data_IF_347611847998
#
_entry.id   IF_347611847998
#
_cell.length_a   1.000
_cell.length_b   1.000
_cell.length_c   1.000
_cell.angle_alpha   90.00
_cell.angle_beta   90.00
_cell.angle_gamma   90.00
#
_symmetry.space_group_name_H-M   'P 1'
#
loop_
_entity.id
_entity.type
_entity.pdbx_description
1 polymer ?
#
# COMPACT_ATOMS: atom_id res chain seq x y z
N UNK A 1 15.09 21.29 -14.09
CA UNK A 1 15.89 20.77 -15.02
C UNK A 1 15.54 19.49 -15.66
N UNK A 2 14.93 19.90 -17.03
CA UNK A 2 14.07 18.81 -17.83
C UNK A 2 15.35 17.76 -17.67
N UNK A 3 14.90 16.39 -17.31
CA UNK A 3 15.66 15.30 -17.23
C UNK A 3 14.86 14.47 -18.65
N UNK A 4 15.81 13.92 -19.19
CA UNK A 4 15.31 13.13 -20.35
C UNK A 4 15.04 11.93 -19.83
N UNK A 5 13.85 11.24 -20.18
CA UNK A 5 12.92 10.36 -19.68
C UNK A 5 13.43 9.64 -20.38
N UNK A 6 13.81 8.20 -20.17
CA UNK A 6 14.79 7.08 -20.24
C UNK A 6 13.62 6.16 -20.39
N UNK A 7 13.56 6.12 -21.78
CA UNK A 7 12.27 5.29 -22.42
C UNK A 7 11.81 3.65 -22.49
N UNK A 8 13.27 3.30 -21.84
CA UNK A 8 14.15 1.97 -21.79
C UNK A 8 13.14 0.80 -21.03
N UNK A 9 12.31 1.06 -19.98
CA UNK A 9 11.42 0.30 -19.19
C UNK A 9 10.41 0.65 -18.95
N UNK A 10 9.53 0.92 -19.09
CA UNK A 10 7.78 1.11 -18.98
C UNK A 10 7.70 -0.22 -18.62
N UNK A 11 7.44 -0.52 -17.03
CA UNK A 11 6.56 -1.13 -16.48
C UNK A 11 5.45 -1.17 -17.09
N UNK A 12 5.07 -2.67 -17.77
CA UNK A 12 3.54 -2.61 -18.92
C UNK A 12 2.51 -1.94 -17.42
N UNK A 13 2.23 -0.19 -17.71
CA UNK A 13 0.84 0.26 -17.30
C UNK A 13 -0.19 -0.79 -17.59
N UNK A 14 -0.42 -2.22 -17.26
CA UNK A 14 -1.87 -2.99 -17.89
C UNK A 14 -2.86 -1.63 -17.14
N UNK A 15 -3.66 -1.48 -18.55
CA UNK A 15 -4.58 -0.10 -18.37
C UNK A 15 -5.26 -0.83 -17.39
N UNK A 16 -5.92 0.27 -16.81
CA UNK A 16 -7.16 0.23 -15.56
C UNK A 16 -8.32 -0.67 -15.96
N UNK A 17 -8.28 -0.68 -17.34
CA UNK A 17 -9.39 -0.80 -18.07
C UNK A 17 -9.24 -2.27 -18.47
N UNK A 18 -7.88 -3.02 -18.80
CA UNK A 18 -7.44 -4.19 -19.45
C UNK A 18 -6.44 -5.01 -18.42
N UNK A 19 -8.13 -5.26 -16.97
CA UNK A 19 -7.50 -6.71 -16.22
C UNK A 19 -8.25 -7.68 -17.17
N UNK A 20 -6.57 -8.33 -17.94
CA UNK A 20 -6.80 -9.31 -18.87
C UNK A 20 -7.00 -10.40 -18.17
N UNK A 21 -8.04 -11.21 -18.34
CA UNK A 21 -8.74 -13.10 -18.56
C UNK A 21 -7.40 -13.44 -18.20
N UNK A 22 -7.29 -14.11 -16.87
CA UNK A 22 -6.52 -15.56 -17.25
C UNK A 22 -8.01 -16.31 -16.43
N UNK A 23 -8.05 -17.62 -17.40
CA UNK A 23 -9.58 -18.37 -17.58
C UNK A 23 -8.73 -19.14 -16.08
N UNK A 24 -9.39 -19.20 -14.58
CA UNK A 24 -9.86 -20.33 -13.94
C UNK A 24 -11.32 -20.53 -14.54
N UNK A 25 -11.14 -22.17 -14.89
CA UNK A 25 -12.41 -22.56 -16.18
C UNK A 25 -13.83 -23.02 -15.71
N UNK A 26 -14.63 -22.27 -15.91
CA UNK A 26 -15.95 -22.57 -15.41
C UNK A 26 -17.01 -21.79 -16.68
N UNK A 27 -17.36 -22.31 -17.76
CA UNK A 27 -18.32 -20.84 -18.40
C UNK A 27 -19.66 -21.79 -17.23
N UNK A 28 -20.78 -20.55 -16.64
CA UNK A 28 -22.02 -21.46 -16.97
C UNK A 28 -22.84 -20.15 -17.15
N UNK A 29 -23.71 -20.30 -18.07
CA UNK A 29 -24.96 -19.47 -18.20
C UNK A 29 -25.49 -18.78 -17.31
N UNK A 30 -26.65 -17.42 -18.09
CA UNK A 30 -27.19 -16.34 -17.51
C UNK A 30 -28.18 -16.91 -16.92
N UNK A 31 -28.54 -17.14 -15.66
CA UNK A 31 -29.15 -17.02 -14.35
C UNK A 31 -28.98 -16.16 -13.58
N UNK A 32 -30.17 -15.75 -13.03
CA UNK A 32 -29.85 -14.70 -11.47
C UNK A 32 -29.53 -15.84 -9.99
N UNK A 33 -28.13 -16.08 -10.10
CA UNK A 33 -27.52 -16.18 -9.54
C UNK A 33 -27.20 -15.58 -8.75
N UNK A 34 -26.93 -15.39 -7.03
CA UNK A 34 -26.06 -14.30 -6.67
C UNK A 34 -24.63 -14.73 -6.78
N UNK A 35 -23.76 -13.88 -7.07
CA UNK A 35 -22.68 -14.19 -7.29
C UNK A 35 -21.56 -14.53 -6.29
N UNK A 36 -20.89 -15.56 -6.30
CA UNK A 36 -20.24 -15.88 -5.31
C UNK A 36 -19.45 -14.85 -4.93
N UNK A 37 -19.17 -14.21 -3.73
CA UNK A 37 -18.13 -13.18 -3.18
C UNK A 37 -16.73 -13.39 -3.95
N UNK A 38 -16.15 -12.48 -4.14
CA UNK A 38 -14.99 -12.29 -4.83
C UNK A 38 -13.93 -11.39 -4.83
N UNK A 39 -12.75 -11.84 -4.50
CA UNK A 39 -11.56 -10.29 -4.30
C UNK A 39 -11.31 -9.55 -5.74
N UNK A 40 -11.76 -10.52 -6.78
CA UNK A 40 -11.37 -10.23 -8.11
C UNK A 40 -12.19 -9.85 -9.53
N UNK A 41 -12.71 -8.83 -9.01
CA UNK A 41 -13.88 -7.98 -10.09
C UNK A 41 -12.70 -7.01 -10.69
N UNK A 42 -13.08 -6.06 -12.11
CA UNK A 42 -13.04 -5.31 -12.60
C UNK A 42 -13.09 -3.70 -11.77
N UNK A 43 -13.79 -3.64 -11.04
CA UNK A 43 -14.05 -2.65 -9.29
C UNK A 43 -12.94 -2.91 -8.69
N UNK A 44 -13.28 -4.49 -7.92
CA UNK A 44 -11.66 -4.46 -6.77
C UNK A 44 -10.69 -4.36 -7.81
N UNK A 45 -10.02 -4.40 -8.89
CA UNK A 45 -9.01 -4.26 -9.51
C UNK A 45 -8.31 -3.20 -9.57
N UNK A 46 -9.54 -2.10 -9.70
CA UNK A 46 -9.35 -0.91 -10.12
C UNK A 46 -8.83 0.15 -9.05
N UNK A 47 -9.64 -0.58 -7.84
CA UNK A 47 -9.10 -0.37 -6.02
C UNK A 47 -8.06 -0.59 -6.04
N UNK A 48 -7.40 -1.88 -6.66
CA UNK A 48 -5.94 -1.87 -5.72
C UNK A 48 -5.01 -1.28 -6.28
N UNK A 49 -5.23 -0.95 -8.13
CA UNK A 49 -4.59 -0.57 -8.83
C UNK A 49 -4.42 1.03 -8.11
N UNK A 50 -5.39 1.75 -8.13
CA UNK A 50 -5.41 3.44 -7.42
C UNK A 50 -4.68 3.57 -6.40
N UNK A 51 -5.23 2.20 -5.42
CA UNK A 51 -4.33 2.16 -4.19
C UNK A 51 -2.97 1.52 -4.20
N UNK A 52 -2.10 1.14 -4.88
CA UNK A 52 -0.97 0.64 -5.12
C UNK A 52 -0.18 2.14 -6.04
N UNK A 53 -0.78 2.48 -7.18
CA UNK A 53 0.11 4.00 -7.22
C UNK A 53 -0.11 5.39 -6.28
N UNK A 54 -1.39 5.56 -5.50
CA UNK A 54 -1.35 6.48 -4.77
C UNK A 54 -0.23 6.25 -3.21
N UNK A 55 -0.41 5.23 -2.94
CA UNK A 55 0.41 4.86 -1.32
C UNK A 55 1.80 4.86 -1.88
N UNK A 56 2.16 4.50 -3.07
CA UNK A 56 3.50 4.32 -3.21
C UNK A 56 4.00 5.53 -3.47
N UNK A 57 2.88 6.62 -4.10
CA UNK A 57 3.29 8.35 -3.89
C UNK A 57 3.62 8.64 -2.50
N UNK A 58 2.65 8.52 -1.53
CA UNK A 58 2.92 9.02 -0.38
C UNK A 58 4.26 7.88 0.13
N UNK A 59 4.60 7.06 -0.10
CA UNK A 59 5.74 6.38 0.65
C UNK A 59 6.91 7.49 0.24
N UNK A 60 7.24 7.09 -1.03
CA UNK A 60 8.37 7.81 -2.21
C UNK A 60 8.31 9.20 -1.88
N UNK A 61 7.51 10.06 -2.13
CA UNK A 61 7.55 11.64 -1.58
C UNK A 61 7.98 11.84 -0.27
N UNK A 62 7.87 11.06 1.04
CA UNK A 62 7.85 11.21 1.91
C UNK A 62 9.54 10.75 1.98
N UNK A 63 10.09 9.86 1.69
CA UNK A 63 11.40 8.73 1.76
C UNK A 63 12.12 10.20 0.85
N UNK A 64 11.80 10.77 -0.34
CA UNK A 64 12.01 12.05 -1.14
C UNK A 64 12.33 13.25 -0.47
N UNK A 65 11.57 13.87 0.23
CA UNK A 65 11.90 14.82 1.17
C UNK A 65 12.92 14.72 2.35
N UNK A 66 13.09 13.48 3.35
CA UNK A 66 13.67 12.82 3.90
C UNK A 66 15.09 12.58 3.74
N UNK A 67 15.79 12.25 1.99
CA UNK A 67 16.79 12.55 1.64
C UNK A 67 16.97 13.40 1.21
N UNK A 68 16.13 14.37 0.90
CA UNK A 68 16.37 15.81 0.72
C UNK A 68 17.39 16.95 1.78
N UNK A 69 16.59 16.58 2.76
CA UNK A 69 17.19 17.45 3.77
C UNK A 69 18.15 16.35 4.52
N UNK A 70 18.38 15.39 4.55
CA UNK A 70 19.68 14.33 4.62
C UNK A 70 21.18 14.82 3.93
N UNK A 71 20.38 15.60 2.23
CA UNK A 71 21.81 15.27 1.93
C UNK A 71 22.12 14.03 1.11
N UNK A 72 21.32 13.21 1.37
CA UNK A 72 21.82 11.62 0.76
C UNK A 72 22.02 11.43 -0.73
N UNK A 73 23.05 10.54 -0.69
CA UNK A 73 23.23 10.47 -2.05
C UNK A 73 22.33 9.55 -2.89
N UNK A 74 21.30 9.27 -2.58
CA UNK A 74 20.10 8.75 -3.64
C UNK A 74 19.00 9.70 -3.79
N UNK A 75 19.05 10.92 -3.40
CA UNK A 75 18.15 11.68 -3.49
C UNK A 75 17.83 11.79 -4.53
N UNK A 76 18.63 11.88 -5.80
CA UNK A 76 18.11 11.95 -7.46
C UNK A 76 17.54 10.58 -7.72
N UNK A 77 17.88 9.02 -7.28
CA UNK A 77 17.35 8.21 -7.56
C UNK A 77 15.44 7.96 -6.81
N UNK A 78 15.72 8.52 -5.62
CA UNK A 78 14.66 8.80 -4.84
C UNK A 78 13.16 9.49 -5.56
N UNK A 79 13.75 10.95 -6.01
CA UNK A 79 13.33 11.60 -6.67
C UNK A 79 12.73 11.07 -8.20
N UNK A 80 13.70 10.52 -8.92
CA UNK A 80 13.55 9.81 -10.27
C UNK A 80 12.00 8.72 -10.14
N UNK A 81 12.32 8.30 -8.98
CA UNK A 81 11.07 6.77 -8.79
C UNK A 81 9.79 7.87 -8.52
N UNK A 82 9.87 8.54 -7.69
CA UNK A 82 8.75 9.64 -8.07
C UNK A 82 8.03 10.06 -8.78
N UNK A 83 8.67 10.74 -9.72
CA UNK A 83 8.69 11.28 -10.73
C UNK A 83 7.95 10.11 -11.60
N UNK A 84 8.85 8.91 -11.68
CA UNK A 84 7.49 7.47 -12.80
C UNK A 84 6.14 7.44 -11.89
N UNK A 85 6.22 7.06 -10.20
CA UNK A 85 5.24 7.13 -9.91
C UNK A 85 3.86 8.00 -10.80
N UNK A 86 4.55 9.23 -10.72
CA UNK A 86 3.46 10.01 -11.29
C UNK A 86 2.55 9.67 -13.02
N UNK A 87 4.18 9.74 -13.33
CA UNK A 87 3.98 9.06 -14.83
C UNK A 87 2.75 7.85 -14.83
N UNK A 88 2.81 7.02 -13.86
CA UNK A 88 2.07 5.66 -14.13
C UNK A 88 0.56 6.02 -13.73
N UNK A 89 0.49 6.69 -12.14
CA UNK A 89 -0.39 7.49 -12.01
C UNK A 89 -1.20 7.80 -13.29
N UNK A 90 -0.78 9.36 -13.53
CA UNK A 90 -1.53 9.78 -14.73
C UNK A 90 -2.30 9.05 -16.00
N UNK A 91 -0.63 8.28 -16.40
CA UNK A 91 -1.46 6.96 -17.24
C UNK A 91 -2.56 6.15 -16.93
N UNK A 92 -2.27 5.58 -15.74
CA UNK A 92 -3.86 5.00 -15.40
C UNK A 92 -4.87 6.11 -15.23
N UNK A 93 -4.49 7.26 -15.43
CA UNK A 93 -6.31 8.47 -14.94
C UNK A 93 -6.54 8.29 -16.56
N UNK A 94 -5.28 8.63 -17.62
CA UNK A 94 -5.59 8.74 -18.70
C UNK A 94 -6.50 7.30 -19.29
N UNK A 95 -6.05 6.18 -18.93
CA UNK A 95 -6.59 4.44 -19.53
C UNK A 95 -8.42 4.89 -18.94
N UNK A 96 -9.11 5.74 -18.09
CA UNK A 96 -10.46 5.47 -17.49
C UNK A 96 -10.97 6.48 -18.18
N UNK A 97 -10.36 7.53 -18.35
CA UNK A 97 -11.28 9.19 -18.69
C UNK A 97 -10.47 9.36 -20.22
N UNK A 98 -9.54 9.73 -20.98
CA UNK A 98 -8.55 9.87 -22.42
C UNK A 98 -7.32 10.51 -21.93
N UNK A 99 -6.50 10.33 -23.28
CA UNK A 99 -4.80 11.00 -22.54
C UNK A 99 -5.09 12.63 -22.33
N UNK A 100 -6.04 13.52 -22.96
CA UNK A 100 -6.32 14.87 -22.00
C UNK A 100 -6.95 15.16 -20.50
N UNK A 101 -7.46 14.27 -20.57
CA UNK A 101 -7.36 13.85 -19.13
C UNK A 101 -6.22 13.61 -17.83
N UNK A 102 -5.97 12.95 -18.40
CA UNK A 102 -4.03 12.30 -18.35
C UNK A 102 -3.14 13.51 -18.12
N UNK A 103 -2.88 14.24 -18.92
CA UNK A 103 -1.93 15.10 -18.87
C UNK A 103 -2.46 16.17 -18.25
N UNK A 104 -3.55 16.84 -18.27
CA UNK A 104 -4.27 17.35 -17.27
C UNK A 104 -4.00 17.40 -15.67
N UNK A 105 -4.64 15.88 -15.05
CA UNK A 105 -3.85 15.05 -14.26
C UNK A 105 -2.59 15.66 -13.57
N UNK A 106 -1.69 15.36 -14.53
CA UNK A 106 -0.06 14.46 -14.51
C UNK A 106 0.45 16.36 -14.47
N UNK A 107 0.05 17.31 -14.52
CA UNK A 107 -0.21 19.13 -14.69
C UNK A 107 -0.12 19.74 -13.40
N UNK A 108 -1.35 18.96 -12.65
CA UNK A 108 -1.70 19.87 -11.03
C UNK A 108 -1.19 17.98 -10.25
N UNK A 109 -0.42 17.81 -10.80
CA UNK A 109 0.16 16.68 -9.88
C UNK A 109 1.53 16.87 -9.37
N UNK A 110 1.93 17.30 -10.66
CA UNK A 110 3.72 17.75 -10.75
C UNK A 110 4.09 18.94 -10.14
N UNK A 111 2.54 19.63 -9.88
CA UNK A 111 2.81 21.04 -9.21
C UNK A 111 2.95 20.85 -7.58
N UNK A 112 1.95 19.89 -7.24
CA UNK A 112 1.99 19.74 -5.94
C UNK A 112 3.63 19.14 -5.24
N UNK A 113 3.45 18.64 -6.19
CA UNK A 113 5.29 18.24 -5.23
C UNK A 113 6.11 18.93 -5.29
N UNK A 114 6.53 19.89 -6.62
CA UNK A 114 6.89 21.42 -6.54
C UNK A 114 6.81 21.83 -4.99
N UNK A 115 5.64 22.03 -5.05
CA UNK A 115 5.66 23.03 -3.72
C UNK A 115 6.17 22.22 -1.73
N UNK A 116 6.13 20.47 -2.25
CA UNK A 116 6.43 19.94 -0.98
C UNK A 116 8.31 20.20 -1.03
N UNK A 117 8.67 20.03 -2.52
CA UNK A 117 10.17 20.32 -2.85
C UNK A 117 10.43 21.76 -2.38
N UNK A 118 9.83 22.90 -2.51
CA UNK A 118 10.05 24.55 -2.22
C UNK A 118 10.15 24.86 -0.68
N UNK A 119 8.71 23.63 -0.22
CA UNK A 119 9.06 23.74 1.59
C UNK A 119 10.02 23.06 2.29
N UNK A 120 10.54 21.76 1.41
CA UNK A 120 11.62 21.37 2.26
C UNK A 120 12.99 22.46 1.81
N UNK A 121 13.33 23.09 0.88
CA UNK A 121 14.38 23.80 0.57
C UNK A 121 14.25 24.92 1.50
N UNK A 122 12.96 25.33 2.30
CA UNK A 122 12.86 26.56 2.82
C UNK A 122 12.98 26.27 4.22
N UNK A 123 12.70 25.07 4.56
CA UNK A 123 13.13 24.00 5.83
C UNK A 123 14.76 24.14 6.10
N UNK A 124 15.50 23.95 5.35
CA UNK A 124 16.81 23.89 4.93
C UNK A 124 17.76 24.70 5.10
N UNK A 125 17.08 26.17 4.74
CA UNK A 125 17.66 27.12 4.69
C UNK A 125 17.23 27.86 5.82
N UNK A 126 16.51 27.70 6.29
CA UNK A 126 15.36 28.60 7.55
C UNK A 126 15.04 29.82 7.14
N UNK A 127 14.03 29.42 5.94
CA UNK A 127 13.81 30.44 5.74
C UNK A 127 11.60 30.09 5.86
N UNK A 128 11.45 31.19 7.03
CA UNK A 128 10.35 30.91 7.31
C UNK A 128 9.19 31.66 6.45
N UNK A 129 9.73 32.50 5.68
CA UNK A 129 8.40 32.98 4.67
C UNK A 129 8.63 32.15 3.28
N UNK A 130 9.47 31.51 3.14
CA UNK A 130 9.76 30.69 1.89
C UNK A 130 8.34 29.35 2.42
N UNK A 131 8.74 28.77 3.65
CA UNK A 131 7.69 28.16 4.31
C UNK A 131 6.26 28.18 4.10
N UNK A 132 5.90 29.31 4.40
CA UNK A 132 4.70 30.19 4.43
C UNK A 132 4.42 30.22 2.73
N UNK A 133 5.27 30.87 2.09
CA UNK A 133 4.69 30.87 0.59
C UNK A 133 4.37 29.03 -0.13
N UNK A 134 5.10 28.25 -0.07
CA UNK A 134 4.79 26.83 0.08
C UNK A 134 3.14 26.14 0.92
N UNK A 135 3.35 26.50 1.93
CA UNK A 135 2.16 26.18 2.66
C UNK A 135 1.08 26.71 2.04
N UNK A 136 1.15 27.96 1.53
CA UNK A 136 -0.30 28.81 0.78
C UNK A 136 -0.34 28.16 -0.80
N UNK A 137 0.74 28.23 -1.34
CA UNK A 137 0.66 27.46 -2.60
C UNK A 137 -0.43 26.10 -2.49
N UNK A 138 -0.07 24.94 -1.52
CA UNK A 138 -0.53 23.39 -1.12
C UNK A 138 -2.29 24.19 -0.76
N UNK A 139 -2.31 24.81 0.23
CA UNK A 139 -3.98 25.22 0.34
C UNK A 139 -4.64 25.49 -0.93
N UNK A 140 -4.00 26.58 -1.83
CA UNK A 140 -4.31 26.74 -3.53
C UNK A 140 -4.64 25.42 -4.24
N UNK A 141 -3.53 24.89 -4.45
CA UNK A 141 -3.66 23.62 -5.00
C UNK A 141 -4.70 22.52 -4.58
N UNK A 142 -4.90 22.26 -3.13
CA UNK A 142 -5.84 22.10 -2.50
C UNK A 142 -7.06 22.33 -3.41
N UNK A 143 -7.99 23.76 -3.33
CA UNK A 143 -8.56 24.21 -3.88
C UNK A 143 -9.12 23.82 -5.26
N UNK A 144 -8.18 24.04 -5.92
CA UNK A 144 -7.98 23.39 -7.32
C UNK A 144 -8.29 22.30 -7.55
N UNK A 145 -7.34 22.06 -7.16
CA UNK A 145 -7.69 20.23 -7.54
C UNK A 145 -8.93 19.37 -7.35
N UNK A 146 -9.13 19.68 -5.64
CA UNK A 146 -10.61 19.06 -5.36
C UNK A 146 -11.51 19.28 -6.54
N UNK A 147 -11.82 20.96 -6.79
CA UNK A 147 -13.13 21.34 -7.80
C UNK A 147 -12.28 20.85 -9.67
N UNK A 148 -11.45 20.43 -9.92
CA UNK A 148 -10.72 19.61 -10.68
C UNK A 148 -11.40 18.03 -10.79
N UNK A 149 -11.28 17.48 -9.87
CA UNK A 149 -11.80 16.18 -9.58
C UNK A 149 -13.34 15.79 -9.14
N UNK A 150 -13.85 17.20 -8.63
CA UNK A 150 -15.02 17.22 -8.32
C UNK A 150 -15.77 16.96 -10.12
N UNK A 151 -15.27 18.06 -10.74
CA UNK A 151 -15.97 18.14 -12.22
C UNK A 151 -15.57 17.31 -13.17
N UNK A 152 -14.37 16.15 -13.11
CA UNK A 152 -14.00 15.37 -13.48
C UNK A 152 -14.97 14.48 -13.35
N UNK A 153 -15.04 13.77 -12.14
CA UNK A 153 -15.88 12.63 -11.74
C UNK A 153 -17.69 13.01 -12.06
N UNK A 154 -18.53 13.99 -12.44
CA UNK A 154 -19.81 14.34 -12.22
C UNK A 154 -20.25 14.61 -11.20
N UNK A 155 -19.51 15.12 -9.93
CA UNK A 155 -19.86 15.72 -8.56
C UNK A 155 -20.31 14.37 -7.72
N UNK A 156 -19.27 13.17 -8.20
CA UNK A 156 -19.36 12.21 -7.40
C UNK A 156 -18.49 12.11 -6.32
N UNK A 157 -17.23 13.20 -6.42
CA UNK A 157 -16.67 13.46 -5.18
C UNK A 157 -16.95 14.90 -4.98
N UNK A 158 -17.78 15.33 -3.67
CA UNK A 158 -17.48 16.77 -3.20
C UNK A 158 -16.06 16.93 -3.17
N UNK A 159 -15.84 18.76 -3.79
CA UNK A 159 -15.00 19.17 -4.03
C UNK A 159 -14.49 19.77 -1.94
N UNK A 160 -14.68 19.86 -1.37
CA UNK A 160 -15.25 20.19 0.07
C UNK A 160 -14.42 19.03 0.59
N UNK A 161 -15.35 17.60 0.45
CA UNK A 161 -14.40 16.95 1.40
C UNK A 161 -13.25 16.02 0.50
N UNK A 162 -13.15 16.25 -0.62
CA UNK A 162 -11.69 16.15 -1.49
C UNK A 162 -10.42 17.23 -0.52
N UNK A 163 -11.00 18.45 -0.77
CA UNK A 163 -10.18 19.54 -0.62
C UNK A 163 -9.46 19.13 1.50
N UNK A 164 -10.72 18.42 2.06
CA UNK A 164 -10.47 18.18 3.49
C UNK A 164 -9.93 17.21 3.45
N UNK A 165 -9.74 16.11 2.89
CA UNK A 165 -8.41 14.95 2.62
C UNK A 165 -6.82 15.19 2.17
N UNK A 166 -7.64 16.06 1.45
CA UNK A 166 -6.01 16.51 0.35
C UNK A 166 -5.15 17.39 1.80
N UNK A 167 -5.80 18.23 2.63
CA UNK A 167 -5.19 18.98 3.46
C UNK A 167 -4.52 18.05 4.80
N UNK A 168 -5.44 17.17 4.74
CA UNK A 168 -5.24 15.56 6.07
C UNK A 168 -3.66 15.31 5.41
N UNK A 169 -3.73 14.66 4.46
CA UNK A 169 -2.39 14.22 3.53
C UNK A 169 -1.37 15.32 3.64
N UNK A 170 -1.62 16.50 3.37
CA UNK A 170 -0.11 17.12 3.45
C UNK A 170 -0.10 17.52 4.93
N UNK A 171 -0.65 17.42 5.59
CA UNK A 171 -0.52 17.47 7.27
C UNK A 171 0.45 16.59 7.85
N UNK A 172 -0.15 15.29 6.99
CA UNK A 172 0.68 14.16 7.28
C UNK A 172 1.80 14.09 6.65
N UNK A 173 2.37 14.61 5.12
CA UNK A 173 3.70 14.51 4.72
C UNK A 173 4.66 15.50 5.50
N UNK A 174 4.20 17.12 5.73
CA UNK A 174 4.61 18.13 6.75
C UNK A 174 4.93 17.69 7.69
N UNK A 175 4.13 16.92 8.32
CA UNK A 175 4.19 15.97 10.02
C UNK A 175 5.20 14.95 10.11
N UNK A 176 5.49 14.14 8.80
CA UNK A 176 6.60 13.55 8.73
C UNK A 176 7.78 14.12 8.62
N UNK A 177 7.84 14.67 7.53
CA UNK A 177 9.17 15.57 7.55
C UNK A 177 9.77 16.35 8.65
N UNK A 178 8.59 17.40 9.08
CA UNK A 178 8.88 18.04 10.46
C UNK A 178 9.74 17.53 11.22
N UNK A 179 9.19 16.21 12.15
CA UNK A 179 9.29 15.38 12.67
C UNK A 179 10.44 15.24 12.91
N UNK A 180 11.30 14.30 10.97
CA UNK A 180 12.41 13.65 10.90
C UNK A 180 13.58 14.98 10.92
N UNK A 181 12.80 16.24 10.89
CA UNK A 181 14.15 17.34 10.68
C UNK A 181 14.48 17.67 11.96
N UNK A 182 13.58 17.62 13.22
CA UNK A 182 13.69 17.41 14.49
C UNK A 182 14.49 16.67 15.66
N UNK A 183 14.61 15.39 14.29
CA UNK A 183 14.84 14.47 15.66
C UNK A 183 13.90 13.38 16.18
N UNK A 184 12.83 13.75 15.93
CA UNK A 184 11.68 12.97 16.15
C UNK A 184 11.12 11.65 15.61
N UNK A 185 12.14 10.92 15.26
CA UNK A 185 11.99 9.83 14.13
C UNK A 185 10.64 8.78 14.70
N UNK A 186 10.20 8.67 15.71
CA UNK A 186 9.16 7.94 15.92
C UNK A 186 8.13 8.47 15.57
N UNK A 187 8.16 9.64 15.80
CA UNK A 187 7.01 10.64 15.25
C UNK A 187 6.72 10.68 13.85
N UNK A 188 8.37 10.72 12.76
CA UNK A 188 8.10 10.80 11.65
C UNK A 188 7.52 9.48 10.88
N UNK A 189 7.83 8.55 11.66
CA UNK A 189 7.37 7.28 10.80
C UNK A 189 6.08 7.14 11.35
N UNK A 190 5.65 7.62 12.27
CA UNK A 190 4.09 7.22 12.68
C UNK A 190 3.21 8.25 11.51
N UNK A 191 3.32 9.55 11.10
CA UNK A 191 2.86 10.49 10.06
C UNK A 191 2.76 9.63 8.50
N UNK A 192 4.08 8.97 8.08
CA UNK A 192 4.26 8.00 7.13
C UNK A 192 3.30 7.03 7.14
N UNK A 193 3.10 6.30 8.01
CA UNK A 193 2.47 5.20 8.26
C UNK A 193 0.88 5.56 7.56
N UNK A 194 0.72 6.83 8.60
CA UNK A 194 -0.80 7.45 8.40
C UNK A 194 -0.71 7.61 6.99
N UNK A 195 0.04 7.91 6.64
CA UNK A 195 -0.17 9.01 5.11
C UNK A 195 -0.42 7.92 4.08
N UNK A 196 0.71 6.83 4.24
CA UNK A 196 0.48 5.80 3.47
C UNK A 196 -1.22 5.27 3.51
N UNK A 197 -1.62 5.01 4.97
CA UNK A 197 -2.93 4.57 5.25
C UNK A 197 -4.08 5.21 4.57
N UNK A 198 -3.57 6.88 4.38
CA UNK A 198 -4.50 7.61 4.01
C UNK A 198 -5.14 7.46 2.22
N UNK A 199 -3.78 7.00 1.53
CA UNK A 199 -3.86 6.85 0.26
C UNK A 199 -4.91 5.77 0.15
N UNK A 200 -4.84 4.75 0.57
CA UNK A 200 -5.80 3.34 0.49
C UNK A 200 -7.26 4.24 0.59
N UNK A 201 -7.26 4.95 1.62
CA UNK A 201 -9.20 5.88 1.48
C UNK A 201 -9.02 6.49 0.19
N UNK A 202 -8.48 7.39 -0.63
CA UNK A 202 -8.47 7.95 -1.36
C UNK A 202 -8.95 7.02 -2.68
N UNK A 203 -7.72 5.94 -2.84
CA UNK A 203 -8.42 5.04 -3.71
C UNK A 203 -9.77 4.67 -3.85
N UNK A 204 -10.57 3.85 -1.75
CA UNK A 204 -11.53 4.00 -2.23
C UNK A 204 -12.64 4.72 -2.52
N UNK A 205 -12.35 6.33 -2.31
CA UNK A 205 -13.16 7.06 -2.82
C UNK A 205 -13.15 7.11 -4.27
N UNK A 206 -11.94 7.24 -4.73
CA UNK A 206 -11.87 7.28 -6.28
C UNK A 206 -12.32 6.42 -6.72
N UNK A 207 -11.84 4.84 -6.85
CA UNK A 207 -12.13 3.88 -7.44
C UNK A 207 -13.90 3.57 -7.41
N UNK A 208 -14.51 4.83 -5.87
CA UNK A 208 -15.96 4.00 -5.52
C UNK A 208 -16.65 4.99 -7.37
N UNK A 209 -16.29 6.02 -7.43
CA UNK A 209 -16.82 7.51 -8.02
C UNK A 209 -16.42 6.71 -9.70
N UNK A 210 -15.43 6.27 -9.58
CA UNK A 210 -15.44 6.20 -11.03
C UNK A 210 -16.01 4.46 -11.65
N UNK A 211 -15.94 3.68 -11.02
CA UNK A 211 -16.94 2.75 -11.10
C UNK A 211 -18.49 2.80 -11.46
N UNK A 212 -18.95 4.12 -10.18
CA UNK A 212 -20.16 4.70 -10.67
C UNK A 212 -20.25 5.49 -11.70
N UNK A 213 -19.72 6.00 -12.36
CA UNK A 213 -19.12 7.02 -13.31
C UNK A 213 -19.38 6.02 -14.88
N UNK A 214 -18.71 5.16 -14.77
CA UNK A 214 -18.70 4.29 -16.13
C UNK A 214 -18.70 2.68 -15.54
N UNK A 215 -19.81 2.51 -15.12
CA UNK A 215 -20.58 0.91 -14.58
C UNK A 215 -19.95 -0.09 -16.01
N UNK A 216 -20.20 0.15 -17.27
CA UNK A 216 -20.14 -0.68 -18.27
C UNK A 216 -18.41 -1.09 -18.41
N UNK A 217 -17.65 -0.24 -18.43
CA UNK A 217 -16.09 -0.17 -18.29
C UNK A 217 -15.90 -1.26 -17.39
N UNK A 218 -16.43 -1.38 -16.00
CA UNK A 218 -16.06 -2.15 -14.79
C UNK A 218 -16.73 -3.71 -14.88
N UNK A 219 -17.62 -4.09 -16.23
CA UNK A 219 -18.38 -4.91 -16.17
C UNK A 219 -19.52 -4.68 -15.10
N UNK A 220 -20.05 -3.51 -14.70
CA UNK A 220 -21.28 -3.29 -13.69
C UNK A 220 -20.43 -3.82 -12.26
N UNK A 221 -19.28 -4.03 -11.97
CA UNK A 221 -18.77 -4.28 -10.62
C UNK A 221 -18.57 -3.65 -9.97
N UNK A 222 -18.70 -3.36 -8.57
CA UNK A 222 -18.64 -2.07 -7.80
C UNK A 222 -17.12 -2.74 -7.03
N UNK A 223 -16.37 -1.14 -6.91
CA UNK A 223 -15.26 -1.28 -6.15
C UNK A 223 -15.08 -1.14 -4.46
N UNK A 224 -16.37 -1.29 -4.04
CA UNK A 224 -16.69 -1.54 -2.58
C UNK A 224 -17.23 -2.96 -2.36
N UNK A 225 -16.70 -3.42 -2.05
CA UNK A 225 -17.79 -4.64 -1.40
C UNK A 225 -16.94 -5.01 -0.19
N UNK A 226 -16.84 -6.29 0.91
CA UNK A 226 -16.81 -6.76 1.73
C UNK A 226 -15.17 -7.72 1.19
N UNK A 227 -15.39 -8.40 0.14
CA UNK A 227 -14.31 -8.89 -0.51
C UNK A 227 -13.29 -8.20 -0.64
N UNK A 228 -13.92 -7.15 -1.61
CA UNK A 228 -12.57 -6.01 -2.21
C UNK A 228 -12.15 -5.46 -0.87
N UNK A 229 -12.92 -4.94 0.31
CA UNK A 229 -12.49 -4.47 1.29
C UNK A 229 -11.33 -5.00 2.55
N UNK A 230 -11.46 -6.87 2.33
CA UNK A 230 -10.49 -7.49 2.71
C UNK A 230 -9.01 -7.51 1.86
N UNK A 231 -9.02 -7.04 0.72
CA UNK A 231 -8.11 -7.22 -0.23
C UNK A 231 -7.36 -5.96 -0.18
N UNK A 232 -7.89 -4.63 0.07
CA UNK A 232 -7.51 -3.34 0.28
C UNK A 232 -6.73 -3.14 1.75
N UNK A 233 -7.26 -4.22 2.65
CA UNK A 233 -6.64 -4.10 3.95
C UNK A 233 -5.42 -4.76 3.75
N UNK A 234 -5.28 -6.12 3.05
CA UNK A 234 -3.79 -6.74 3.32
C UNK A 234 -3.31 -5.85 1.84
N UNK A 235 -4.12 -5.71 1.25
CA UNK A 235 -3.14 -4.32 0.31
C UNK A 235 -1.86 -3.43 1.01
N UNK A 236 -2.41 -2.77 1.77
CA UNK A 236 -1.97 -1.69 2.56
C UNK A 236 -1.14 -2.20 3.81
N UNK A 237 -1.06 -2.92 4.34
CA UNK A 237 -0.37 -4.02 5.34
C UNK A 237 0.51 -4.55 4.62
N UNK A 238 0.84 -5.42 3.71
CA UNK A 238 1.93 -6.05 3.21
C UNK A 238 2.70 -5.04 2.31
N UNK A 239 2.38 -4.00 1.36
CA UNK A 239 2.83 -3.29 0.66
C UNK A 239 3.49 -1.82 1.56
N UNK A 240 2.88 -1.61 2.72
CA UNK A 240 3.91 -0.85 3.55
C UNK A 240 4.84 -1.76 4.46
N UNK A 241 4.67 -2.94 4.54
CA UNK A 241 5.66 -4.36 5.10
C UNK A 241 7.07 -3.76 4.22
N UNK A 242 6.74 -3.90 2.51
CA UNK A 242 7.56 -3.92 2.11
C UNK A 242 8.67 -2.37 1.60
N UNK A 243 8.13 -1.72 2.07
CA UNK A 243 8.82 -0.17 1.93
C UNK A 243 9.41 -0.15 3.56
N UNK A 244 8.80 -0.21 4.66
CA UNK A 244 9.70 -0.21 5.88
C UNK A 244 10.41 -1.35 5.66
N UNK A 245 10.68 -2.07 5.34
CA UNK A 245 11.71 -3.55 5.31
C UNK A 245 12.89 -2.62 4.76
N UNK A 246 12.53 -2.32 2.93
CA UNK A 246 13.56 -2.02 2.32
C UNK A 246 14.59 -0.55 3.39
N UNK A 247 13.25 0.66 4.15
CA UNK A 247 14.30 1.56 4.83
C UNK A 247 14.78 0.67 6.14
N UNK A 248 14.57 0.00 6.60
CA UNK A 248 15.10 -0.40 7.77
C UNK A 248 16.20 -1.60 8.05
N UNK A 249 16.57 -2.33 6.73
CA UNK A 249 17.39 -2.73 5.86
C UNK A 249 18.96 -1.59 5.94
N UNK A 250 18.45 -0.42 4.87
CA UNK A 250 19.29 0.64 4.65
C UNK A 250 19.50 1.25 5.87
N UNK A 251 18.90 1.79 6.70
CA UNK A 251 18.91 2.58 7.92
C UNK A 251 19.98 1.43 9.21
N UNK A 252 19.69 0.58 8.90
CA UNK A 252 20.18 -0.80 9.47
C UNK A 252 21.96 -1.02 8.88
N UNK A 253 22.43 -0.74 7.86
CA UNK A 253 23.58 -1.16 6.53
C UNK A 253 24.22 0.68 7.26
N UNK A 254 23.75 1.51 7.11
CA UNK A 254 24.34 2.62 7.24
C UNK A 254 24.44 3.54 8.52
N UNK A 255 23.98 2.35 9.50
CA UNK A 255 23.91 2.80 11.18
C UNK A 255 23.70 4.15 11.60
N UNK A 256 22.36 4.68 10.64
CA UNK A 256 21.49 5.71 10.74
C UNK A 256 20.53 5.90 12.12
N UNK A 257 20.44 6.88 12.72
CA UNK A 257 20.13 7.61 13.74
C UNK A 257 18.37 7.04 14.07
N UNK A 258 17.91 6.92 12.98
CA UNK A 258 16.12 6.51 12.82
C UNK A 258 15.90 5.06 12.22
N UNK A 259 17.36 4.03 12.32
CA UNK A 259 17.05 3.11 12.32
C UNK A 259 16.24 2.35 13.45
N UNK A 260 16.29 2.34 14.35
CA UNK A 260 15.11 2.04 15.99
C UNK A 260 13.74 2.64 15.42
N UNK A 261 13.41 3.73 15.44
CA UNK A 261 12.02 4.01 14.83
C UNK A 261 11.93 3.26 13.45
N UNK A 262 12.68 3.43 12.41
CA UNK A 262 12.09 2.40 10.96
C UNK A 262 11.61 0.77 11.47
N UNK A 263 12.65 0.08 12.23
CA UNK A 263 12.71 -1.05 12.93
C UNK A 263 11.05 -0.72 14.00
N UNK A 264 10.71 -0.26 14.74
CA UNK A 264 9.85 -0.15 15.24
C UNK A 264 8.75 -0.05 14.63
N UNK A 265 8.60 0.98 13.71
CA UNK A 265 7.33 0.95 12.47
C UNK A 265 7.25 -0.24 11.94
N UNK A 266 8.41 -0.93 11.22
CA UNK A 266 8.02 -2.31 10.82
C UNK A 266 7.32 -3.81 11.82
N UNK A 267 7.55 -3.48 13.15
CA UNK A 267 7.16 -3.72 14.15
C UNK A 267 5.53 -3.70 14.58
N UNK A 268 5.01 -2.51 14.12
CA UNK A 268 3.97 -2.17 14.88
C UNK A 268 3.20 -2.51 13.35
N UNK A 269 3.32 -2.49 12.10
CA UNK A 269 3.32 -3.28 11.04
C UNK A 269 2.84 -4.80 10.93
N UNK A 270 3.98 -5.00 11.49
CA UNK A 270 3.77 -6.68 12.14
C UNK A 270 2.77 -7.00 12.97
N UNK A 271 2.58 -6.25 14.36
CA UNK A 271 1.16 -6.29 15.11
C UNK A 271 -0.24 -5.96 14.39
N UNK A 272 -0.20 -5.20 13.66
CA UNK A 272 -1.39 -4.88 12.15
C UNK A 272 -1.73 -5.91 11.63
N UNK A 273 -0.69 -6.63 11.02
CA UNK A 273 -1.13 -7.95 10.24
C UNK A 273 -1.30 -9.12 10.84
N UNK A 274 -1.03 -9.22 12.35
CA UNK A 274 -1.37 -10.03 13.19
C UNK A 274 -2.83 -10.07 13.88
N UNK A 275 -3.01 -8.90 13.87
CA UNK A 275 -4.35 -8.44 14.23
C UNK A 275 -5.08 -8.74 12.87
N UNK A 276 -4.91 -8.29 12.15
CA UNK A 276 -5.74 -8.79 10.63
C UNK A 276 -5.89 -10.17 10.78
N UNK A 277 -5.32 -11.07 11.11
CA UNK A 277 -5.50 -12.62 11.30
C UNK A 277 -5.72 -12.92 12.15
N UNK A 278 -5.68 -12.59 13.28
CA UNK A 278 -6.43 -13.00 14.43
C UNK A 278 -8.34 -12.47 14.71
N UNK A 279 -7.75 -11.30 13.77
CA UNK A 279 -9.62 -11.20 13.26
C UNK A 279 -10.03 -12.18 12.38
N UNK A 280 -9.77 -12.75 11.45
CA UNK A 280 -10.26 -13.95 10.41
C UNK A 280 -10.14 -15.86 10.97
N UNK A 281 -9.14 -15.66 11.74
CA UNK A 281 -9.34 -16.92 12.19
C UNK A 281 -8.48 -17.16 13.65
N UNK A 282 -8.60 -16.30 14.64
CA UNK A 282 -8.73 -16.59 16.40
C UNK A 282 -7.09 -16.23 16.52
N UNK A 283 -6.89 -15.99 18.01
CA UNK A 283 -5.95 -15.41 18.84
C UNK A 283 -4.99 -16.15 18.55
N UNK A 284 -4.92 -17.04 18.36
CA UNK A 284 -4.11 -18.16 18.51
C UNK A 284 -3.55 -18.95 16.89
N UNK A 285 -4.39 -18.54 16.05
CA UNK A 285 -3.35 -18.46 14.35
C UNK A 285 -2.61 -16.99 14.74
N UNK A 286 -3.17 -15.75 14.76
CA UNK A 286 -2.67 -14.62 14.35
C UNK A 286 -1.39 -14.69 15.53
N UNK A 287 -1.15 -15.23 16.89
CA UNK A 287 -0.21 -14.84 17.16
C UNK A 287 0.84 -16.27 16.69
N UNK A 288 0.31 -17.41 15.61
CA UNK A 288 1.49 -18.04 14.81
C UNK A 288 1.82 -17.53 13.88
N UNK A 289 1.22 -16.84 13.51
CA UNK A 289 1.23 -15.92 12.03
C UNK A 289 2.76 -15.07 12.67
N UNK A 290 2.39 -14.54 13.86
CA UNK A 290 3.27 -13.09 14.54
C UNK A 290 4.72 -13.87 14.36
N UNK A 291 4.78 -15.39 15.24
CA UNK A 291 5.90 -16.09 15.13
C UNK A 291 6.29 -15.80 13.96
N UNK A 292 5.99 -16.70 13.13
CA UNK A 292 6.65 -16.84 11.69
C UNK A 292 7.04 -15.90 10.82
N UNK A 293 6.16 -14.46 11.06
CA UNK A 293 6.41 -12.89 10.11
C UNK A 293 7.87 -12.63 10.79
N UNK A 294 8.04 -12.42 12.13
CA UNK A 294 9.11 -12.21 13.21
C UNK A 294 10.45 -12.75 12.47
N UNK A 295 10.70 -13.76 12.67
CA UNK A 295 11.44 -14.86 12.23
C UNK A 295 11.96 -14.04 11.42
N UNK A 296 10.66 -13.91 9.94
CA UNK A 296 11.40 -13.30 8.15
C UNK A 296 11.86 -12.29 8.51
N UNK A 297 11.33 -11.25 9.17
CA UNK A 297 12.13 -10.15 9.55
C UNK A 297 13.57 -10.16 9.70
N UNK A 298 13.66 -11.00 11.30
CA UNK A 298 14.65 -11.16 11.54
C UNK A 298 16.08 -12.13 10.59
N UNK A 299 15.66 -12.57 9.58
CA UNK A 299 16.57 -13.31 9.06
C UNK A 299 17.15 -12.23 7.85
N UNK A 300 16.27 -10.86 7.63
CA UNK A 300 16.79 -9.73 6.84
C UNK A 300 17.83 -9.14 7.61
N UNK A 301 17.65 -9.05 8.66
CA UNK A 301 18.32 -8.01 9.68
C UNK A 301 19.65 -8.92 10.04
N UNK A 302 19.27 -10.35 9.92
CA UNK A 302 20.98 -11.13 9.89
C UNK A 302 21.55 -10.98 8.64
N UNK A 303 20.94 -10.95 7.30
CA UNK A 303 21.48 -10.49 5.95
C UNK A 303 22.01 -9.08 6.27
N UNK A 304 21.71 -7.98 6.71
CA UNK A 304 22.46 -6.72 6.97
C UNK A 304 23.52 -6.96 7.88
N UNK A 305 23.17 -7.23 8.56
CA UNK A 305 24.68 -7.70 10.03
C UNK A 305 25.95 -8.07 9.10
N UNK A 306 25.29 -9.53 8.57
CA UNK A 306 26.27 -10.29 7.80
C UNK A 306 27.06 -9.70 6.73
N UNK A 307 25.88 -8.91 6.05
CA UNK A 307 26.75 -7.70 4.81
C UNK A 307 28.14 -6.43 5.45
N UNK A 308 27.45 -6.37 6.53
CA UNK A 308 28.50 -5.03 7.91
C UNK A 308 29.50 -5.70 7.63
N UNK A 309 29.27 -6.90 8.31
CA UNK A 309 30.79 -7.48 8.66
C UNK A 309 31.39 -8.39 7.59
N UNK A 310 30.93 -8.08 6.53
CA UNK A 310 31.50 -9.00 5.24
C UNK A 310 32.00 -10.23 5.35
N UNK A 311 30.68 -10.77 6.11
CA UNK A 311 30.65 -12.29 6.50
C UNK A 311 29.77 -12.71 5.69
N UNK A 312 30.40 -13.72 4.44
CA UNK A 312 29.32 -14.32 3.08
C UNK A 312 29.36 -15.83 3.37
N UNK A 313 29.35 -16.60 4.28
CA UNK A 313 28.78 -17.22 5.26
C UNK A 313 27.49 -17.12 5.89
N UNK A 314 27.63 -16.28 6.71
CA UNK A 314 26.24 -16.05 7.64
C UNK A 314 25.45 -15.10 6.44
N UNK A 315 25.49 -14.71 5.43
CA UNK A 315 24.87 -13.76 4.70
C UNK A 315 24.17 -15.49 4.02
N UNK A 316 24.76 -16.16 3.57
CA UNK A 316 24.40 -17.44 2.63
C UNK A 316 23.27 -18.28 4.01
N UNK A 317 23.50 -18.19 4.99
CA UNK A 317 22.86 -18.98 5.87
C UNK A 317 21.49 -18.08 6.13
N UNK A 318 21.38 -16.74 5.92
CA UNK A 318 20.06 -15.51 6.40
C UNK A 318 19.43 -16.55 5.18
N UNK A 319 19.74 -16.20 4.22
CA UNK A 319 19.32 -16.86 2.87
C UNK A 319 18.71 -18.12 3.15
N UNK A 320 19.45 -19.08 3.32
CA UNK A 320 18.91 -20.47 3.65
C UNK A 320 17.67 -20.33 4.64
N UNK A 321 17.65 -19.95 5.63
CA UNK A 321 16.81 -19.64 6.74
C UNK A 321 15.36 -18.82 6.17
N UNK A 322 15.64 -17.93 5.39
CA UNK A 322 14.06 -17.02 4.34
C UNK A 322 13.75 -18.52 3.37
N UNK A 323 14.68 -19.02 2.97
CA UNK A 323 13.89 -20.07 2.19
C UNK A 323 13.14 -20.81 2.99
N UNK A 324 13.48 -21.72 3.75
CA UNK A 324 12.81 -22.72 4.56
C UNK A 324 12.14 -21.70 5.24
N UNK A 325 11.88 -20.90 5.98
CA UNK A 325 10.66 -19.83 6.47
C UNK A 325 9.77 -19.88 5.03
N UNK A 326 9.81 -19.37 3.74
CA UNK A 326 9.26 -19.14 2.71
C UNK A 326 8.32 -21.08 2.80
N UNK A 327 9.11 -21.93 2.74
CA UNK A 327 8.67 -23.39 3.11
C UNK A 327 7.25 -23.50 3.95
N UNK A 328 7.81 -23.16 5.19
CA UNK A 328 7.14 -23.33 6.42
C UNK A 328 5.96 -22.36 6.24
N UNK A 329 6.06 -21.12 5.88
CA UNK A 329 5.16 -20.11 6.12
C UNK A 329 3.90 -20.75 4.71
N UNK A 330 4.35 -20.85 3.71
CA UNK A 330 3.19 -21.43 2.61
C UNK A 330 2.54 -22.27 3.14
N UNK A 331 3.12 -23.73 3.37
CA UNK A 331 2.52 -24.60 4.31
C UNK A 331 1.49 -24.27 5.27
N UNK A 332 1.66 -23.28 6.26
CA UNK A 332 0.85 -22.99 7.22
C UNK A 332 -0.12 -22.03 6.49
N UNK A 333 -0.48 -21.47 5.60
CA UNK A 333 -1.62 -20.29 4.72
C UNK A 333 -1.78 -21.86 4.33
N UNK A 334 -1.18 -22.55 3.28
CA UNK A 334 -2.09 -23.46 2.61
C UNK A 334 -3.10 -24.33 3.40
N UNK A 335 -2.78 -24.74 4.77
CA UNK A 335 -3.07 -25.37 5.83
C UNK A 335 -4.47 -24.37 6.39
N UNK A 336 -4.18 -23.21 6.60
CA UNK A 336 -5.04 -22.52 6.91
C UNK A 336 -6.43 -22.28 6.49
N UNK A 337 -5.96 -22.31 5.22
CA UNK A 337 -6.81 -21.74 4.55
C UNK A 337 -7.54 -22.79 3.22
N UNK A 338 -7.33 -24.14 3.98
CA UNK A 338 -7.65 -25.46 3.35
C UNK A 338 -7.56 -25.90 1.90
N UNK A 339 -6.18 -25.28 1.53
CA UNK A 339 -5.71 -25.45 0.23
C UNK A 339 -6.73 -24.65 -0.79
N UNK A 340 -7.11 -23.51 -0.37
CA UNK A 340 -7.77 -22.39 -0.96
C UNK A 340 -6.24 -21.44 -1.60
N UNK A 341 -5.59 -21.03 -1.08
CA UNK A 341 -4.36 -20.53 -1.10
C UNK A 341 -2.99 -21.75 -1.32
N UNK A 342 -2.62 -22.21 -2.81
CA UNK A 342 -1.63 -23.38 -2.83
C UNK A 342 -0.26 -23.21 -2.56
N UNK A 343 0.32 -23.90 -1.34
CA UNK A 343 1.82 -23.75 -0.91
C UNK A 343 2.65 -23.54 -2.18
N UNK A 344 2.48 -24.03 -3.49
CA UNK A 344 3.88 -23.87 -4.11
C UNK A 344 4.13 -22.32 -4.64
N UNK A 345 2.62 -21.76 -5.25
CA UNK A 345 2.57 -20.50 -5.63
C UNK A 345 2.71 -19.57 -4.75
N UNK A 346 2.27 -19.94 -3.38
CA UNK A 346 2.65 -18.29 -1.72
C UNK A 346 4.16 -18.61 -2.22
N UNK A 347 4.67 -19.86 -2.18
CA UNK A 347 6.17 -19.98 -2.08
C UNK A 347 6.72 -19.04 -3.06
N UNK A 348 7.03 -19.58 -4.10
CA UNK A 348 6.92 -18.79 -5.55
C UNK A 348 7.28 -17.30 -5.38
N UNK A 349 5.58 -16.71 -5.06
CA UNK A 349 5.83 -15.07 -4.59
C UNK A 349 6.52 -14.59 -3.58
N UNK A 350 6.59 -15.23 -2.68
CA UNK A 350 7.84 -14.78 -1.30
C UNK A 350 9.02 -15.17 -2.08
N UNK A 351 9.61 -15.77 -2.47
CA UNK A 351 11.23 -15.87 -3.33
C UNK A 351 10.99 -14.76 -3.91
N UNK A 352 10.16 -14.43 -5.04
CA UNK A 352 10.20 -12.80 -5.69
C UNK A 352 10.03 -11.85 -4.93
N UNK A 353 9.82 -11.56 -3.49
CA UNK A 353 9.79 -10.84 -3.06
C UNK A 353 11.10 -10.68 -2.18
N UNK A 354 11.38 -11.90 -1.90
CA UNK A 354 13.05 -12.24 -0.74
C UNK A 354 13.97 -11.12 -2.13
N UNK A 355 14.32 -12.09 -3.26
CA UNK A 355 14.70 -11.62 -4.20
C UNK A 355 14.70 -10.07 -4.43
N UNK A 356 13.67 -9.04 -4.68
CA UNK A 356 13.82 -7.73 -4.88
C UNK A 356 13.67 -6.90 -3.43
N UNK A 357 14.13 -7.67 -2.37
CA UNK A 357 14.38 -6.78 -1.27
C UNK A 357 15.95 -7.04 -0.96
N UNK A 358 16.61 -8.23 -1.41
CA UNK A 358 17.48 -8.21 -1.34
C UNK A 358 18.30 -7.68 -2.57
N UNK A 359 17.71 -7.41 -3.52
CA UNK A 359 18.41 -6.68 -4.66
C UNK A 359 18.18 -5.18 -4.00
N UNK A 360 17.15 -4.93 -3.85
CA UNK A 360 17.32 -3.44 -3.51
C UNK A 360 18.55 -2.74 -2.26
N UNK A 361 18.63 -3.86 -1.38
CA UNK A 361 19.76 -3.45 -0.61
C UNK A 361 20.94 -3.64 -1.02
N UNK A 362 21.26 -4.90 -2.04
CA UNK A 362 22.69 -4.61 -2.63
C UNK A 362 23.08 -3.93 -3.79
N UNK A 363 22.08 -3.64 -4.24
CA UNK A 363 21.80 -2.41 -5.47
C UNK A 363 22.27 -0.82 -4.26
N UNK A 364 21.66 -0.95 -3.30
CA UNK A 364 21.97 0.24 -2.54
C UNK A 364 23.23 0.16 -2.14
N UNK A 365 23.99 -0.58 -1.42
CA UNK A 365 25.12 -0.43 -1.31
C UNK A 365 26.23 -0.85 -2.56
N UNK A 366 26.07 -0.97 -3.55
CA UNK A 366 26.77 -0.70 -4.63
C UNK A 366 26.87 0.55 -4.92
N UNK A 367 26.18 1.44 -4.51
CA UNK A 367 25.79 3.24 -4.89
C UNK A 367 24.92 3.44 -6.26
N UNK A 368 23.89 1.77 -6.84
CA UNK A 368 23.07 1.76 -8.02
C UNK A 368 21.91 2.54 -7.32
N UNK A 369 21.47 3.56 -6.79
CA UNK A 369 20.48 3.55 -6.73
C UNK A 369 19.45 4.02 -7.32
N UNK A 370 19.61 3.93 -8.51
CA UNK A 370 18.35 3.84 -9.45
C UNK A 370 18.11 2.32 -9.76
N UNK A 371 19.14 1.29 -9.54
CA UNK A 371 18.91 -0.05 -9.92
C UNK A 371 17.90 -0.50 -8.40
N UNK A 372 18.29 0.43 -6.93
CA UNK A 372 17.37 0.07 -5.65
C UNK A 372 16.61 0.71 -5.85
N UNK A 373 15.94 1.84 -5.88
CA UNK A 373 14.98 2.17 -6.11
C UNK A 373 14.37 1.30 -6.70
N UNK A 374 14.24 1.06 -8.42
CA UNK A 374 13.41 0.06 -9.28
C UNK A 374 13.71 -1.34 -8.43
N UNK A 375 13.76 -2.02 -7.61
CA UNK A 375 13.89 -2.97 -6.88
C UNK A 375 12.42 -2.72 -5.40
N UNK A 376 12.68 -1.68 -5.18
CA UNK A 376 12.02 -1.07 -3.89
C UNK A 376 10.64 -1.06 -4.60
N UNK A 377 10.54 -0.69 -5.49
CA UNK A 377 9.20 -0.42 -6.35
C UNK A 377 8.34 -1.69 -6.60
N UNK A 378 9.35 -2.84 -7.47
CA UNK A 378 8.48 -4.30 -7.67
C UNK A 378 8.75 -4.58 -6.54
N UNK A 379 9.63 -4.87 -4.81
CA UNK A 379 8.70 -5.13 -3.83
C UNK A 379 7.46 -4.76 -3.36
N UNK A 380 7.51 -3.41 -3.24
CA UNK A 380 6.00 -3.18 -2.96
C UNK A 380 5.15 -2.94 -3.86
N UNK A 381 5.04 -3.22 -5.59
CA UNK A 381 3.97 -3.64 -6.05
C UNK A 381 3.70 -5.18 -6.12
N UNK A 382 4.64 -6.44 -5.67
CA UNK A 382 4.70 -7.71 -5.86
C UNK A 382 3.41 -8.14 -4.25
N UNK A 383 3.81 -7.05 -3.40
CA UNK A 383 2.60 -7.33 -2.88
C UNK A 383 1.12 -6.79 -2.74
N UNK A 384 0.70 -6.72 -4.01
CA UNK A 384 -0.47 -5.95 -4.46
C UNK A 384 -1.22 -7.90 -4.74
N UNK A 385 0.15 -8.09 -5.22
CA UNK A 385 -0.54 -9.93 -5.85
C UNK A 385 -0.39 -11.06 -4.71
N UNK A 386 0.44 -10.91 -3.65
CA UNK A 386 0.44 -11.57 -2.83
C UNK A 386 -1.15 -11.13 -1.54
N UNK A 387 -1.29 -9.80 -1.53
CA UNK A 387 -2.56 -9.38 -1.35
C UNK A 387 -4.03 -10.21 -1.69
N UNK A 388 -3.82 -10.05 -3.13
CA UNK A 388 -4.78 -10.88 -3.86
C UNK A 388 -5.52 -12.25 -3.66
N UNK A 389 -4.06 -12.92 -3.80
CA UNK A 389 -3.65 -14.61 -3.52
C UNK A 389 -4.63 -14.92 -2.33
N UNK A 390 -4.06 -13.67 -1.00
CA UNK A 390 -4.23 -14.50 0.13
C UNK A 390 -5.51 -14.06 0.80
N UNK A 391 -6.53 -12.89 0.11
CA UNK A 391 -8.04 -12.27 0.08
C UNK A 391 -8.14 -13.64 -0.07
N UNK A 392 -8.09 -13.74 -1.71
CA UNK A 392 -8.83 -14.88 -2.68
C UNK A 392 -9.28 -15.80 -2.17
N UNK A 393 -8.41 -16.29 -1.28
CA UNK A 393 -8.49 -18.21 -0.91
C UNK A 393 -8.98 -17.77 0.54
N UNK A 394 -8.75 -16.63 1.32
CA UNK A 394 -9.77 -16.56 2.31
C UNK A 394 -11.11 -16.46 2.30
N UNK A 395 -11.26 -15.68 1.57
CA UNK A 395 -12.87 -15.42 0.57
C UNK A 395 -13.68 -16.37 -0.25
N UNK A 396 -12.81 -17.28 -0.19
CA UNK A 396 -12.92 -18.72 -1.07
C UNK A 396 -13.47 -19.83 -0.40
N UNK A 397 -12.54 -19.72 1.14
CA UNK A 397 -12.48 -20.42 2.03
C UNK A 397 -14.25 -20.27 2.83
N UNK A 398 -14.08 -19.59 2.87
CA UNK A 398 -15.80 -18.54 4.11
C UNK A 398 -16.21 -17.59 3.36
N UNK A 399 -16.77 -18.18 2.23
CA UNK A 399 -17.28 -16.80 0.91
C UNK A 399 -19.10 -16.33 1.65
N UNK A 400 -19.75 -16.99 2.46
CA UNK A 400 -20.52 -16.46 3.59
C UNK A 400 -20.17 -14.96 3.93
N UNK A 401 -19.38 -14.99 4.92
CA UNK A 401 -19.03 -13.68 5.50
C UNK A 401 -18.53 -12.67 4.54
N UNK A 402 -18.39 -12.80 3.33
CA UNK A 402 -17.88 -11.72 2.41
C UNK A 402 -19.31 -11.32 1.23
N UNK A 403 -20.72 -12.36 1.78
CA UNK A 403 -21.78 -12.05 1.08
C UNK A 403 -22.35 -10.43 1.58
N UNK A 404 -22.75 -9.49 0.04
CA UNK A 404 -23.15 -7.97 0.86
C UNK A 404 -24.69 -8.75 0.92
N UNK A 405 -24.76 -8.60 2.33
CA UNK A 405 -26.26 -8.04 2.78
C UNK A 405 -26.16 -6.50 1.86
N UNK A 406 -26.83 -6.46 1.33
CA UNK A 406 -27.66 -5.07 0.23
C UNK A 406 -27.87 -4.21 1.08
N UNK A 407 -27.10 -3.42 1.86
CA UNK A 407 -27.54 -1.90 2.63
C UNK A 407 -28.02 -0.62 0.97
N UNK A 408 -28.83 -0.65 1.56
CA UNK A 408 -29.81 0.17 0.33
C UNK A 408 -29.14 2.08 0.48
N UNK A 409 -28.23 2.36 1.17
CA UNK A 409 -27.90 3.86 1.37
C UNK A 409 -26.03 3.60 1.00
N UNK A 410 -25.69 4.74 0.05
CA UNK A 410 -24.32 5.28 -0.32
C UNK A 410 -23.93 5.10 1.48
N UNK A 411 -23.02 4.71 1.67
CA UNK A 411 -22.17 5.47 2.87
C UNK A 411 -21.61 6.87 2.70
N UNK A 412 -21.89 7.12 3.38
CA UNK A 412 -21.31 8.93 3.43
C UNK A 412 -19.79 8.96 3.40
N UNK A 413 -18.96 8.55 2.33
CA UNK A 413 -17.47 8.95 2.61
C UNK A 413 -16.90 10.06 3.34
N UNK A 414 -16.68 9.86 4.29
CA UNK A 414 -15.50 10.66 5.69
C UNK A 414 -14.97 10.39 5.22
N UNK A 415 -14.25 11.60 3.93
CA UNK A 415 -12.67 11.64 3.60
C UNK A 415 -11.90 12.30 4.97
N UNK A 416 -12.88 12.20 6.31
CA UNK A 416 -11.82 13.38 7.50
C UNK A 416 -12.85 12.00 8.13
N UNK A 417 -11.46 11.31 9.18
CA UNK A 417 -11.26 11.03 10.08
C UNK A 417 -11.88 12.01 11.82
N UNK A 418 -13.07 12.04 12.02
CA UNK A 418 -12.64 12.84 13.51
C UNK A 418 -11.34 13.22 14.19
N UNK A 419 -10.46 14.46 14.35
CA UNK A 419 -10.05 14.16 14.85
C UNK A 419 -9.78 14.23 16.22
N UNK A 420 -8.87 13.76 16.90
CA UNK A 420 -9.09 13.68 18.65
C UNK A 420 -9.22 12.40 19.17
N UNK A 421 -9.02 11.45 19.18
CA UNK A 421 -8.29 10.64 20.93
C UNK A 421 -7.53 9.41 20.40
N UNK A 422 -6.21 9.29 20.95
CA UNK A 422 -5.17 8.34 20.48
C UNK A 422 -6.18 6.57 20.57
N UNK A 423 -5.92 6.16 19.51
CA UNK A 423 -7.04 4.66 19.14
C UNK A 423 -6.50 4.48 18.02
N UNK A 424 -5.28 3.63 17.62
CA UNK A 424 -4.44 2.47 16.73
C UNK A 424 -5.73 1.40 16.15
N UNK A 425 -7.01 1.76 16.59
CA UNK A 425 -8.19 0.50 16.68
C UNK A 425 -9.04 0.97 15.56
N UNK A 426 -8.79 1.39 13.95
CA UNK A 426 -10.41 2.13 12.99
C UNK A 426 -10.03 0.83 12.17
N UNK A 427 -8.63 0.08 11.84
CA UNK A 427 -8.78 -0.95 11.18
C UNK A 427 -9.56 -2.18 11.39
N UNK A 428 -9.44 -2.26 12.60
CA UNK A 428 -10.19 -3.13 13.41
C UNK A 428 -12.03 -2.86 13.49
N UNK A 429 -11.96 -1.93 13.26
CA UNK A 429 -13.60 -1.55 12.97
C UNK A 429 -14.49 -2.28 11.76
N UNK A 430 -13.53 -1.79 11.03
CA UNK A 430 -13.66 -1.98 9.27
C UNK A 430 -13.74 -4.27 9.38
N UNK A 431 -12.88 -4.40 9.59
CA UNK A 431 -13.10 -5.96 9.93
C UNK A 431 -14.05 -6.24 11.08
N UNK A 432 -14.42 -5.63 12.41
CA UNK A 432 -15.28 -6.12 13.16
C UNK A 432 -16.61 -5.46 12.79
N UNK A 433 -16.93 -4.40 11.80
CA UNK A 433 -18.29 -4.59 11.36
C UNK A 433 -18.82 -4.92 10.58
N UNK A 434 -18.18 -6.33 10.04
CA UNK A 434 -18.64 -7.53 9.45
C UNK A 434 -18.91 -8.44 10.23
N UNK A 435 -18.84 -8.57 11.60
CA UNK A 435 -18.67 -9.86 12.19
C UNK A 435 -19.34 -9.65 13.77
N UNK A 436 -20.73 -9.19 13.51
CA UNK A 436 -21.68 -8.95 14.94
C UNK A 436 -22.98 -9.67 14.30
N UNK A 437 -22.43 -11.40 14.00
CA UNK A 437 -23.55 -12.05 14.03
C UNK A 437 -23.28 -13.52 15.47
N UNK A 438 -24.38 -13.37 16.10
CA UNK A 438 -24.02 -14.22 17.71
C UNK A 438 -23.81 -15.69 16.98
N UNK A 439 -22.38 -16.01 17.78
CA UNK A 439 -22.50 -17.63 18.34
C UNK A 439 -23.49 -17.88 19.16
N UNK A 440 -24.51 -19.01 18.25
CA UNK A 440 -25.13 -20.33 19.17
C UNK A 440 -24.53 -21.83 18.97
N UNK A 441 -23.84 -22.26 19.62
CA UNK A 441 -23.41 -23.58 19.73
C UNK A 441 -24.23 -24.35 20.03
N UNK A 442 -24.51 -25.14 18.43
CA UNK A 442 -25.44 -26.16 19.01
C UNK A 442 -24.52 -27.83 19.17
N UNK A 443 -24.41 -27.61 20.51
CA UNK A 443 -23.86 -29.06 20.56
C UNK A 443 -24.79 -30.31 20.53
N UNK A 444 -24.66 -31.68 19.74
CA UNK A 444 -25.50 -32.46 19.64
C UNK A 444 -24.14 -33.72 20.40
N UNK A 445 -24.94 -33.98 21.48
CA UNK A 445 -24.36 -35.20 21.98
C UNK A 445 -25.17 -36.14 21.48
N UNK A 446 -24.57 -37.25 20.67
CA UNK A 446 -25.47 -38.12 20.22
C UNK A 446 -25.17 -39.19 21.09
N UNK A 447 -26.16 -39.74 21.89
CA UNK A 447 -26.41 -40.92 22.88
C UNK A 447 -27.34 -41.64 21.88
N UNK A 448 -26.28 -42.83 21.98
CA UNK A 448 -26.49 -44.24 22.15
C UNK A 448 -25.51 -45.16 21.21
#
# INVERSE_FOLDING_TARGET
>A
MKMKTNWKRALIAVPLSLSLLIPAGGMVSAASQESVPTVSTPGADLRSSLAHLLSEHGYLAIETMRKGAQGAADFEASAAALDENTVDLSSAIASVYDEEAGVAFEEMWSAHIGFFVDYVVAVGKNDEAGKKTSLDELSQYRQDFSQFLETATGERLEAGALADGLQMHVNQLVGAFDSYVAGDYNKAYEYEREAIGHMHMVAKGLSSAITDQFPEKFNNTKAVTPAADLRAALDHLLSEHAGLAAMAMQNGIDGSDDFAASADALNANTEDLAKAISSLYGEEAGQAFKEMWENHIGFFVDYVKATGANDEEAKEAALSNLDNYRTEFSTFIETATEGEVPATALAEGLQMHVNQLVAAFNSYIAKDYEAAYESIREAYGQMYGASKALSGGIVAQSPDKFASQMPTDMPKTGLVQPSTEKNNIQWALVLLGLFTIATATRVIARKN
#
